data_IF_902566383508
#
_entry.id   IF_902566383508
#
_cell.length_a   1.000
_cell.length_b   1.000
_cell.length_c   1.000
_cell.angle_alpha   90.00
_cell.angle_beta   90.00
_cell.angle_gamma   90.00
#
_symmetry.space_group_name_H-M   'P 1'
#
loop_
_entity.id
_entity.type
_entity.pdbx_description
1 polymer ?
#
# COMPACT_ATOMS: atom_id res chain seq x y z
N UNK A 1 -7.25 -30.67 1.49
CA UNK A 1 -5.87 -31.17 1.33
C UNK A 1 -5.35 -30.38 0.74
N UNK A 2 -5.36 -28.98 -0.21
CA UNK A 2 -4.74 -28.10 -0.63
C UNK A 2 -4.64 -26.94 0.15
N UNK A 3 -5.54 -26.83 1.06
CA UNK A 3 -4.87 -25.32 1.55
C UNK A 3 -3.53 -25.36 3.06
N UNK A 4 -3.51 -26.84 3.38
CA UNK A 4 -1.62 -26.51 3.70
C UNK A 4 -0.80 -26.47 2.64
N UNK A 5 -0.65 -26.92 1.73
CA UNK A 5 0.36 -26.18 0.70
C UNK A 5 0.04 -24.49 0.15
N UNK A 6 -1.29 -24.16 0.62
CA UNK A 6 -1.40 -22.73 0.32
C UNK A 6 -0.81 -21.44 1.68
N UNK A 7 -0.60 -21.75 2.72
CA UNK A 7 -0.14 -21.13 3.13
C UNK A 7 1.44 -21.66 3.89
N UNK A 8 1.83 -22.83 3.12
CA UNK A 8 3.32 -23.47 2.89
C UNK A 8 3.44 -22.52 2.03
N UNK A 9 3.02 -22.28 0.68
CA UNK A 9 3.27 -21.64 -0.41
C UNK A 9 4.14 -20.34 0.00
N UNK A 10 2.78 -19.62 0.64
CA UNK A 10 3.16 -18.21 1.09
C UNK A 10 4.71 -17.92 1.76
N UNK A 11 4.28 -18.56 2.72
CA UNK A 11 5.62 -19.01 3.51
C UNK A 11 6.73 -19.51 2.95
N UNK A 12 6.75 -20.38 2.37
CA UNK A 12 7.94 -20.57 1.48
C UNK A 12 8.24 -19.80 0.61
N UNK A 13 7.12 -18.94 -0.22
CA UNK A 13 7.76 -17.56 -1.17
C UNK A 13 7.96 -16.58 -0.31
N UNK A 14 7.83 -16.10 1.06
CA UNK A 14 8.11 -15.07 1.85
C UNK A 14 9.18 -15.21 2.40
N UNK A 15 9.56 -16.68 2.88
CA UNK A 15 10.83 -17.54 3.89
C UNK A 15 12.45 -17.41 2.94
N UNK A 16 11.92 -17.25 1.61
CA UNK A 16 13.66 -16.97 1.22
C UNK A 16 14.15 -15.93 0.78
N UNK A 17 13.45 -14.68 0.98
CA UNK A 17 13.93 -13.23 0.31
C UNK A 17 13.86 -12.44 1.65
N UNK A 18 14.68 -11.80 2.42
CA UNK A 18 14.38 -10.80 3.55
C UNK A 18 13.29 -9.53 2.79
N UNK A 19 12.33 -9.78 3.53
CA UNK A 19 11.70 -8.96 3.00
C UNK A 19 12.01 -7.23 4.08
N UNK A 20 11.64 -6.23 3.32
CA UNK A 20 11.26 -5.17 3.99
C UNK A 20 9.64 -4.85 4.45
N UNK A 21 9.80 -5.48 5.89
CA UNK A 21 7.82 -5.64 6.34
C UNK A 21 7.61 -4.55 6.49
N UNK A 22 8.27 -3.21 6.67
CA UNK A 22 7.49 -1.57 7.13
C UNK A 22 8.09 -1.02 6.38
N UNK A 23 7.45 -0.41 5.16
CA UNK A 23 7.93 0.60 4.18
C UNK A 23 6.93 1.54 4.46
N UNK A 24 7.56 2.74 4.84
CA UNK A 24 6.62 4.35 4.86
C UNK A 24 5.32 3.98 4.18
N UNK A 25 5.54 3.84 2.98
CA UNK A 25 4.85 4.27 2.02
C UNK A 25 3.74 3.49 1.56
N UNK A 26 4.18 2.16 1.93
CA UNK A 26 2.72 1.08 2.45
C UNK A 26 1.99 1.06 3.33
N UNK A 27 2.61 1.44 4.39
CA UNK A 27 1.92 2.30 5.94
C UNK A 27 0.90 3.46 5.43
N UNK A 28 1.18 4.52 5.10
CA UNK A 28 0.62 5.85 4.41
C UNK A 28 -0.01 4.68 3.29
N UNK A 29 -0.28 4.85 2.76
CA UNK A 29 -0.90 3.65 1.35
C UNK A 29 -2.60 2.99 2.16
N UNK A 30 -2.03 2.55 2.76
CA UNK A 30 -3.37 1.51 3.40
C UNK A 30 -4.23 2.02 3.96
N UNK A 31 -3.66 3.14 5.06
CA UNK A 31 -4.49 3.91 5.76
C UNK A 31 -4.91 5.17 4.63
N UNK A 32 -4.69 5.72 3.72
CA UNK A 32 -5.08 6.48 3.09
C UNK A 32 -5.96 5.50 2.11
N UNK A 33 -6.08 4.50 1.53
CA UNK A 33 -6.79 4.11 0.33
C UNK A 33 -7.93 3.21 1.69
N UNK A 34 -8.06 3.13 2.81
CA UNK A 34 -8.98 2.52 3.72
C UNK A 34 -10.42 3.90 3.90
N UNK A 35 -9.47 4.91 4.57
CA UNK A 35 -10.42 6.28 4.36
C UNK A 35 -10.68 6.45 2.98
N UNK A 36 -10.62 6.35 2.04
CA UNK A 36 -10.94 7.05 0.64
C UNK A 36 -11.99 6.00 0.47
N UNK A 37 -11.89 5.00 0.60
CA UNK A 37 -13.16 3.60 0.42
C UNK A 37 -14.27 4.00 1.47
N UNK A 38 -14.12 4.97 2.28
CA UNK A 38 -15.51 5.04 3.20
C UNK A 38 -15.56 6.90 2.88
N UNK A 39 -15.28 7.16 1.49
CA UNK A 39 -15.71 8.31 1.10
C UNK A 39 -15.46 9.67 1.59
N UNK A 40 -14.04 9.10 2.49
CA UNK A 40 -13.59 10.87 2.77
C UNK A 40 -12.46 10.70 1.97
N UNK A 41 -12.87 12.77 1.35
CA UNK A 41 -11.77 13.31 0.12
C UNK A 41 -10.87 13.99 1.06
N UNK A 42 -9.65 14.12 0.68
CA UNK A 42 -8.51 14.94 0.88
C UNK A 42 -7.28 14.83 0.18
N UNK A 43 -6.53 15.53 0.28
CA UNK A 43 -5.32 16.26 -0.28
C UNK A 43 -4.20 14.98 -0.72
N UNK A 44 -3.98 13.64 -1.42
CA UNK A 44 -3.03 12.86 -0.88
C UNK A 44 -1.77 13.59 -0.46
N UNK A 45 -0.87 14.66 -1.36
CA UNK A 45 -0.16 15.85 -0.78
C UNK A 45 0.31 15.78 0.69
N UNK A 46 -0.90 16.18 1.16
CA UNK A 46 -0.92 16.93 2.64
C UNK A 46 -0.99 15.84 3.28
N UNK A 47 -1.96 14.74 2.86
CA UNK A 47 -1.82 13.39 4.23
C UNK A 47 -0.41 12.54 4.23
N UNK A 48 -0.04 12.62 2.81
CA UNK A 48 1.68 12.17 2.87
C UNK A 48 2.61 13.15 4.10
N UNK A 49 2.36 14.12 3.63
CA UNK A 49 3.60 15.23 4.99
C UNK A 49 3.25 15.05 6.01
N UNK A 50 1.71 14.97 6.53
CA UNK A 50 1.23 15.31 7.96
C UNK A 50 1.78 14.00 8.35
N UNK A 51 1.34 12.56 7.76
CA UNK A 51 1.73 11.24 8.52
C UNK A 51 2.90 11.05 8.83
N UNK A 52 4.04 11.18 8.01
CA UNK A 52 5.27 11.49 7.63
C UNK A 52 5.77 12.70 8.57
N UNK A 53 5.33 13.41 9.28
CA UNK A 53 5.58 14.50 10.13
C UNK A 53 6.76 15.74 9.63
N UNK A 54 6.36 15.69 8.03
CA UNK A 54 6.85 16.49 7.29
C UNK A 54 6.25 18.40 7.42
N UNK A 55 5.18 18.05 7.57
CA UNK A 55 4.21 19.43 8.16
C UNK A 55 3.48 19.27 9.57
N UNK A 56 2.99 20.22 10.09
CA UNK A 56 2.21 20.07 11.43
C UNK A 56 0.92 19.66 10.72
N UNK A 57 0.18 18.75 11.46
CA UNK A 57 -1.19 19.40 11.21
C UNK A 57 -2.27 20.22 11.78
N UNK A 58 -3.24 20.65 11.04
CA UNK A 58 -3.87 21.89 11.21
C UNK A 58 -5.69 21.01 11.81
N UNK A 59 -5.74 20.09 11.76
CA UNK A 59 -7.13 19.78 11.87
C UNK A 59 -7.51 18.73 12.87
N UNK A 60 -8.07 18.26 13.56
CA UNK A 60 -9.01 16.91 13.91
C UNK A 60 -8.57 15.57 13.15
N UNK A 61 -9.09 16.06 11.88
CA UNK A 61 -9.04 14.68 10.89
C UNK A 61 -7.83 14.50 10.64
N UNK A 62 -7.17 15.43 10.67
CA UNK A 62 -5.41 15.62 10.22
C UNK A 62 -4.45 15.14 11.07
N UNK A 63 -4.59 15.00 12.26
CA UNK A 63 -4.60 14.70 13.65
C UNK A 63 -4.70 13.18 13.81
N UNK A 64 -6.43 12.50 13.38
CA UNK A 64 -6.34 11.47 12.81
C UNK A 64 -5.59 10.60 12.43
N UNK A 65 -5.25 11.34 11.04
CA UNK A 65 -4.20 10.77 9.76
C UNK A 65 -2.64 10.30 10.64
N UNK A 66 -2.42 11.02 11.58
CA UNK A 66 -0.91 10.65 12.33
C UNK A 66 -0.88 10.18 13.62
N UNK A 67 -2.05 9.77 13.74
CA UNK A 67 -2.50 9.18 15.16
C UNK A 67 -2.59 7.64 14.31
N UNK A 68 -3.47 7.26 13.58
CA UNK A 68 -3.39 5.92 13.04
C UNK A 68 -1.78 5.64 12.10
N UNK A 69 -1.54 6.49 11.52
CA UNK A 69 0.27 6.06 11.23
C UNK A 69 1.44 5.81 12.71
N UNK A 70 1.09 6.85 13.36
CA UNK A 70 2.12 6.45 14.66
C UNK A 70 1.82 5.40 15.18
N UNK A 71 0.43 4.73 15.35
CA UNK A 71 -0.06 3.77 16.13
C UNK A 71 0.20 2.45 15.76
N UNK A 72 0.26 2.35 14.32
CA UNK A 72 1.00 1.17 13.18
C UNK A 72 2.48 1.18 13.70
N UNK A 73 2.91 1.92 13.25
CA UNK A 73 4.55 2.24 13.53
C UNK A 73 4.87 1.90 15.53
N UNK A 74 4.42 2.33 16.14
CA UNK A 74 4.65 1.45 17.15
C UNK A 74 3.97 0.19 17.35
N UNK A 75 3.52 -0.47 16.70
CA UNK A 75 3.49 -1.92 17.02
C UNK A 75 4.50 -2.51 16.21
N UNK A 76 4.36 -1.84 15.20
CA UNK A 76 6.19 -2.74 14.23
C UNK A 76 7.17 -2.33 15.18
N UNK A 77 7.50 -1.46 15.66
CA UNK A 77 8.59 -1.45 16.28
C UNK A 77 8.75 -2.48 17.34
N UNK A 78 7.64 -3.05 17.97
CA UNK A 78 7.43 -3.95 18.62
C UNK A 78 6.74 -4.99 18.45
N UNK A 79 7.15 -5.54 17.19
CA UNK A 79 6.69 -7.26 16.32
C UNK A 79 7.20 -8.15 16.77
N UNK A 80 8.47 -7.99 17.45
CA UNK A 80 9.20 -9.29 18.21
C UNK A 80 8.70 -9.79 19.70
N UNK A 81 7.91 -8.32 20.26
CA UNK A 81 7.01 -8.64 21.44
C UNK A 81 6.29 -9.37 21.56
N UNK A 82 5.69 -10.17 22.65
CA UNK A 82 4.17 -10.31 23.24
C UNK A 82 3.05 -9.12 22.77
N UNK A 83 2.09 -10.29 22.10
CA UNK A 83 0.99 -9.13 21.65
C UNK A 83 -0.05 -9.45 23.15
N UNK A 84 0.80 -8.57 24.24
CA UNK A 84 -0.05 -8.36 25.48
C UNK A 84 -1.09 -7.33 25.92
N UNK A 85 -1.74 -7.14 26.71
CA UNK A 85 -2.59 -6.07 26.98
C UNK A 85 -1.93 -4.75 27.53
N UNK A 86 -0.64 -5.00 28.11
CA UNK A 86 0.19 -3.44 28.17
C UNK A 86 0.27 -2.59 26.49
N UNK A 87 1.12 -3.71 25.61
CA UNK A 87 1.12 -3.62 24.44
C UNK A 87 -0.05 -2.74 23.60
N UNK A 88 -1.47 -3.40 23.65
CA UNK A 88 -2.54 -2.73 23.39
C UNK A 88 -3.39 -2.22 23.75
N UNK A 89 -3.41 -2.13 25.22
CA UNK A 89 -3.68 -0.37 25.88
C UNK A 89 -2.94 0.82 25.39
N UNK A 90 -1.51 0.95 24.96
CA UNK A 90 -0.64 2.06 24.31
C UNK A 90 -0.51 2.62 22.98
N UNK A 91 -0.88 1.35 22.09
CA UNK A 91 -1.08 1.53 20.87
C UNK A 91 -3.07 1.97 21.13
N UNK A 92 -4.47 1.47 21.61
CA UNK A 92 -5.01 2.59 21.96
C UNK A 92 -5.09 4.00 22.47
N UNK A 93 -3.85 3.96 22.88
CA UNK A 93 -3.88 5.03 24.23
C UNK A 93 -3.18 6.29 22.73
N UNK A 94 -2.79 5.80 21.72
CA UNK A 94 -1.85 6.46 20.77
C UNK A 94 -3.58 6.83 19.54
N UNK A 95 -4.20 5.91 19.76
CA UNK A 95 -5.51 6.43 19.20
C UNK A 95 -6.50 7.91 19.57
N UNK A 96 -6.35 7.82 20.95
CA UNK A 96 -7.06 8.34 21.73
C UNK A 96 -8.34 7.75 22.41
N UNK A 97 -8.03 6.08 21.93
CA UNK A 97 -9.43 5.19 22.38
C UNK A 97 -9.26 4.54 23.69
N UNK A 98 -10.25 4.52 24.55
CA UNK A 98 -10.12 3.54 25.57
C UNK A 98 -10.94 2.48 25.29
N UNK A 99 -11.00 1.11 25.78
CA UNK A 99 -11.33 -0.03 25.57
C UNK A 99 -11.44 -0.31 27.13
N UNK A 100 -12.33 -1.21 27.50
CA UNK A 100 -12.53 -1.66 28.47
C UNK A 100 -12.40 -3.18 28.72
N UNK A 101 -12.14 -3.71 29.82
CA UNK A 101 -10.97 -4.88 30.21
C UNK A 101 -11.29 -6.07 29.65
N UNK A 102 -12.87 -6.51 29.40
CA UNK A 102 -13.50 -7.48 28.92
C UNK A 102 -12.97 -7.78 27.48
N UNK A 103 -13.07 -6.54 26.57
CA UNK A 103 -13.04 -6.33 25.76
C UNK A 103 -11.23 -6.35 25.28
N UNK A 104 -10.40 -5.64 26.30
CA UNK A 104 -9.14 -6.04 25.99
C UNK A 104 -8.81 -7.55 26.15
N UNK A 105 -9.10 -8.02 26.69
CA UNK A 105 -9.02 -9.39 27.30
C UNK A 105 -9.23 -10.43 26.54
N UNK A 106 -10.55 -10.41 25.24
CA UNK A 106 -11.20 -10.81 24.35
C UNK A 106 -10.05 -10.24 23.48
N UNK A 107 -9.43 -9.66 23.25
CA UNK A 107 -8.50 -9.49 21.90
C UNK A 107 -7.78 -10.07 21.92
N UNK A 108 -6.50 -10.03 23.35
CA UNK A 108 -5.91 -10.54 23.85
C UNK A 108 -6.15 -12.28 23.54
N UNK A 109 -7.17 -12.86 23.89
CA UNK A 109 -7.47 -14.13 24.05
C UNK A 109 -7.35 -15.03 22.35
N UNK A 110 -7.56 -14.12 21.50
CA UNK A 110 -7.82 -14.22 20.16
C UNK A 110 -6.70 -14.23 19.69
N UNK A 111 -6.31 -13.29 19.36
CA UNK A 111 -4.81 -13.00 19.16
C UNK A 111 -3.27 -14.26 19.65
N UNK A 112 -3.67 -14.89 20.65
CA UNK A 112 -2.96 -16.02 21.42
C UNK A 112 -2.15 -16.73 20.16
N UNK A 113 -3.72 -17.47 19.30
CA UNK A 113 -2.69 -18.31 18.36
C UNK A 113 -1.67 -17.37 17.41
N UNK A 114 -2.25 -16.41 17.05
CA UNK A 114 -1.50 -15.66 15.74
C UNK A 114 -0.41 -15.29 16.69
N UNK A 115 -0.19 -15.26 17.99
CA UNK A 115 1.58 -14.39 18.81
C UNK A 115 2.57 -16.02 17.86
N UNK A 116 1.86 -17.43 17.87
CA UNK A 116 2.86 -18.38 17.87
C UNK A 116 3.02 -18.94 16.29
N UNK A 117 2.02 -18.92 15.85
CA UNK A 117 1.67 -19.56 13.86
C UNK A 117 0.76 -18.99 13.84
N UNK A 118 1.56 -18.90 12.01
CA UNK A 118 0.54 -17.48 10.92
C UNK A 118 -0.66 -18.87 10.38
N UNK A 119 -1.95 -18.72 10.59
CA UNK A 119 -2.92 -19.20 10.58
C UNK A 119 -3.95 -18.08 9.79
N UNK A 120 -4.15 -18.30 7.79
CA UNK A 120 -4.94 -17.48 7.79
C UNK A 120 -6.89 -17.28 8.32
N UNK A 121 -7.18 -18.36 8.94
CA UNK A 121 -8.69 -18.34 9.64
C UNK A 121 -8.73 -18.17 11.19
N UNK A 122 -7.79 -18.18 11.68
CA UNK A 122 -7.03 -17.26 12.67
C UNK A 122 -6.89 -15.79 12.78
N UNK A 123 -6.32 -15.53 11.28
CA UNK A 123 -6.11 -14.03 10.94
C UNK A 123 -8.23 -13.64 10.46
N UNK A 124 -8.52 -14.44 9.77
CA UNK A 124 -9.55 -13.72 9.45
C UNK A 124 -10.51 -13.77 10.75
N UNK A 125 -10.67 -14.65 11.71
CA UNK A 125 -11.41 -14.72 12.78
C UNK A 125 -10.96 -13.82 13.59
N UNK A 126 -9.82 -13.48 13.87
CA UNK A 126 -9.20 -11.93 14.61
C UNK A 126 -10.09 -11.04 14.37
N UNK A 127 -9.39 -10.63 12.70
CA UNK A 127 -9.94 -9.25 12.10
C UNK A 127 -11.79 -9.14 12.27
N UNK A 128 -12.27 -10.26 11.90
CA UNK A 128 -14.02 -9.98 12.61
C UNK A 128 -14.24 -9.88 14.00
N UNK A 129 -13.98 -10.61 15.02
CA UNK A 129 -13.94 -10.41 16.69
C UNK A 129 -13.46 -8.71 16.63
N UNK A 130 -12.61 -8.59 16.21
CA UNK A 130 -11.96 -6.74 16.70
C UNK A 130 -13.02 -6.17 15.78
N UNK A 131 -13.74 -6.44 14.45
CA UNK A 131 -14.63 -5.79 14.16
C UNK A 131 -15.94 -5.26 14.84
N UNK A 132 -16.16 -6.47 15.52
CA UNK A 132 -17.23 -6.68 16.51
C UNK A 132 -17.39 -6.00 17.59
N UNK A 133 -16.00 -6.06 18.38
CA UNK A 133 -15.89 -5.48 20.20
C UNK A 133 -15.51 -4.25 19.09
N UNK A 134 -15.26 -3.46 17.85
CA UNK A 134 -15.20 -2.21 17.94
C UNK A 134 -16.22 -1.53 17.39
N UNK A 135 -17.61 -2.09 17.14
CA UNK A 135 -18.86 -1.38 17.00
C UNK A 135 -19.05 -0.16 17.25
N UNK A 136 -18.92 -0.09 18.21
CA UNK A 136 -19.31 1.59 18.83
C UNK A 136 -18.28 2.85 18.07
N UNK A 137 -17.37 2.31 18.06
CA UNK A 137 -16.50 3.19 17.38
C UNK A 137 -16.70 3.67 16.02
N UNK A 138 -16.60 4.79 15.59
CA UNK A 138 -16.78 5.38 13.80
C UNK A 138 -16.37 4.29 13.05
N UNK A 139 -17.23 4.21 11.72
CA UNK A 139 -16.62 3.42 10.98
C UNK A 139 -15.31 3.13 10.22
N UNK A 140 -15.07 4.54 10.36
CA UNK A 140 -13.77 4.60 10.17
C UNK A 140 -12.67 4.16 10.74
N UNK A 141 -12.59 4.46 12.43
CA UNK A 141 -12.28 3.87 13.59
C UNK A 141 -12.24 2.64 13.19
N UNK A 142 -12.95 2.02 13.35
CA UNK A 142 -13.49 0.59 13.42
C UNK A 142 -12.63 -0.63 12.72
N UNK A 143 -12.85 -0.45 10.51
CA UNK A 143 -12.35 -0.64 10.55
C UNK A 143 -10.42 -0.48 10.46
N UNK A 144 -10.14 0.54 10.32
CA UNK A 144 -9.33 1.20 10.26
C UNK A 144 -8.48 0.06 11.36
N UNK A 145 -8.87 0.24 12.56
CA UNK A 145 -8.18 -0.38 13.80
C UNK A 145 -7.76 -2.09 13.74
N UNK A 146 -9.36 -2.60 13.23
CA UNK A 146 -8.98 -3.89 12.62
C UNK A 146 -8.13 -4.52 11.84
N UNK A 147 -8.23 -3.12 10.48
CA UNK A 147 -6.89 -3.87 9.35
C UNK A 147 -5.69 -3.47 9.59
N UNK A 148 -5.45 -2.54 10.85
CA UNK A 148 -4.10 -2.03 11.46
C UNK A 148 -4.00 -3.17 12.23
N UNK A 149 -4.71 -3.74 13.34
CA UNK A 149 -4.15 -5.07 14.16
C UNK A 149 -3.74 -6.38 13.21
N UNK A 150 -5.07 -6.70 11.90
CA UNK A 150 -4.57 -7.89 11.28
C UNK A 150 -3.36 -7.45 10.28
N UNK A 151 -2.95 -7.13 10.10
CA UNK A 151 -1.55 -6.18 9.35
C UNK A 151 -0.67 -6.61 10.01
N UNK A 152 -0.98 -6.13 11.47
CA UNK A 152 0.66 -6.54 12.55
C UNK A 152 0.84 -7.64 12.46
N UNK A 153 0.20 -8.64 12.70
CA UNK A 153 -0.11 -9.96 12.68
C UNK A 153 0.44 -10.92 11.03
N UNK A 154 0.13 -9.89 10.10
CA UNK A 154 0.56 -10.26 8.72
C UNK A 154 2.18 -9.90 8.84
N UNK A 155 2.84 -9.19 9.22
CA UNK A 155 4.44 -8.64 9.18
C UNK A 155 4.92 -9.36 10.49
N UNK A 156 4.49 -9.54 11.46
CA UNK A 156 4.73 -10.60 12.58
C UNK A 156 5.31 -11.82 11.88
N UNK A 157 4.74 -12.09 10.71
CA UNK A 157 4.84 -14.26 10.15
C UNK A 157 5.65 -13.60 8.92
N UNK A 158 6.45 -12.50 8.41
CA UNK A 158 6.94 -11.70 7.28
C UNK A 158 6.09 -12.01 6.29
N UNK A 159 4.78 -11.48 6.58
CA UNK A 159 4.00 -11.21 5.60
C UNK A 159 3.86 -10.22 4.97
N UNK A 160 4.14 -9.68 3.56
CA UNK A 160 3.68 -8.11 4.09
C UNK A 160 2.25 -7.50 4.05
N UNK A 161 2.36 -6.36 4.95
CA UNK A 161 0.94 -5.63 4.56
C UNK A 161 0.10 -5.40 3.55
N UNK A 162 -1.03 -5.72 3.54
CA UNK A 162 -2.15 -5.72 2.41
C UNK A 162 -3.03 -4.57 2.72
N UNK A 163 -3.06 -3.75 1.50
CA UNK A 163 -4.62 -2.75 1.64
C UNK A 163 -5.62 -2.80 0.50
N UNK A 164 -6.65 -2.29 1.13
CA UNK A 164 -7.79 -2.67 0.13
C UNK A 164 -7.37 -1.18 -0.71
N UNK A 165 -8.24 -1.38 -2.01
CA UNK A 165 -8.09 -0.24 -2.92
C UNK A 165 -9.54 0.21 -3.10
N UNK A 166 -10.07 1.40 -3.80
CA UNK A 166 -11.74 1.40 -4.67
C UNK A 166 -12.29 0.34 -4.75
N UNK A 167 -11.14 -0.29 -5.70
CA UNK A 167 -11.77 -1.06 -6.95
C UNK A 167 -12.20 -2.85 -6.14
N UNK A 168 -11.17 -3.44 -4.53
CA UNK A 168 -11.36 -4.16 -3.94
C UNK A 168 -12.44 -4.13 -3.11
N UNK A 169 -13.08 -2.40 -3.11
CA UNK A 169 -13.82 -2.60 -1.60
C UNK A 169 -14.72 -3.08 -1.69
N UNK A 170 -16.39 -3.24 -2.63
CA UNK A 170 -17.18 -3.79 -2.91
C UNK A 170 -17.62 -5.51 -2.78
N UNK A 171 -16.24 -5.92 -3.06
CA UNK A 171 -15.70 -7.48 -3.17
C UNK A 171 -15.50 -7.68 -1.46
N UNK A 172 -14.64 -6.93 -1.00
CA UNK A 172 -14.73 -6.68 0.26
C UNK A 172 -15.80 -7.08 1.24
N UNK A 173 -16.84 -5.58 0.82
CA UNK A 173 -17.74 -5.71 1.63
C UNK A 173 -18.78 -7.06 1.87
N UNK A 174 -18.74 -7.48 0.43
CA UNK A 174 -19.17 -8.68 0.07
C UNK A 174 -19.52 -9.79 1.27
N UNK A 175 -18.09 -10.26 1.08
CA UNK A 175 -16.87 -10.95 1.51
C UNK A 175 -17.07 -10.90 2.94
N UNK A 176 -16.52 -10.28 3.75
CA UNK A 176 -17.21 -9.59 5.02
C UNK A 176 -18.50 -9.80 5.78
N UNK A 177 -19.49 -9.42 5.06
CA UNK A 177 -21.08 -9.50 5.14
C UNK A 177 -21.58 -10.75 5.40
N UNK A 178 -20.41 -12.35 4.49
CA UNK A 178 -20.87 -13.22 4.48
C UNK A 178 -20.16 -13.92 5.45
N UNK A 179 -19.57 -13.62 6.15
CA UNK A 179 -18.52 -14.37 6.65
C UNK A 179 -19.31 -15.42 7.84
N UNK A 180 -20.77 -14.98 8.60
CA UNK A 180 -21.25 -16.30 9.56
C UNK A 180 -21.38 -17.10 8.65
N UNK A 181 -21.77 -17.40 7.42
CA UNK A 181 -22.79 -17.75 6.33
C UNK A 181 -20.91 -18.46 5.69
N UNK A 182 -20.16 -18.18 5.30
CA UNK A 182 -18.83 -18.56 4.25
C UNK A 182 -17.65 -17.41 5.28
N UNK A 183 -16.95 -18.21 6.11
CA UNK A 183 -16.08 -17.68 6.51
C UNK A 183 -14.90 -17.45 4.80
N UNK A 184 -14.99 -18.87 4.11
CA UNK A 184 -13.89 -18.96 3.12
C UNK A 184 -13.83 -17.34 1.93
N UNK A 185 -15.16 -17.01 2.07
CA UNK A 185 -15.06 -15.97 0.97
C UNK A 185 -14.39 -14.66 1.19
N UNK A 186 -14.36 -14.51 2.90
CA UNK A 186 -13.22 -13.75 3.14
C UNK A 186 -12.02 -13.87 3.37
N UNK A 187 -11.55 -15.08 3.52
CA UNK A 187 -10.41 -16.20 3.98
C UNK A 187 -9.66 -16.00 2.56
N UNK A 188 -10.59 -15.91 1.54
CA UNK A 188 -10.29 -16.14 0.15
C UNK A 188 -9.61 -14.42 -0.39
N UNK A 189 -10.66 -13.91 -0.32
CA UNK A 189 -10.36 -12.47 -0.24
C UNK A 189 -8.83 -11.80 0.58
N UNK A 190 -8.56 -11.88 1.31
CA UNK A 190 -7.27 -11.74 2.36
C UNK A 190 -6.93 -12.39 1.42
N UNK A 191 -6.07 -13.84 1.13
CA UNK A 191 -5.43 -14.55 0.50
C UNK A 191 -4.83 -13.61 -0.67
N UNK A 192 -5.76 -13.49 -2.07
CA UNK A 192 -5.38 -12.47 -2.73
C UNK A 192 -5.15 -11.38 -2.84
N UNK A 193 -5.51 -10.84 -1.40
CA UNK A 193 -4.62 -9.49 -1.27
C UNK A 193 -3.33 -9.26 -1.18
N UNK A 194 -2.93 -10.94 -0.30
CA UNK A 194 -1.62 -11.54 0.36
C UNK A 194 -0.72 -11.55 -1.18
N UNK A 195 -1.32 -11.93 -2.08
CA UNK A 195 -0.92 -13.04 -3.09
C UNK A 195 0.06 -11.41 -4.18
N UNK A 196 -1.40 -10.74 -4.21
CA UNK A 196 -0.79 -9.46 -5.11
C UNK A 196 -0.44 -8.31 -4.26
N UNK A 197 -0.06 -8.54 -2.92
CA UNK A 197 0.63 -7.53 -2.42
C UNK A 197 1.99 -6.66 -3.39
N UNK A 198 2.24 -5.71 -3.32
CA UNK A 198 3.93 -5.29 -3.92
C UNK A 198 4.64 -5.32 -2.56
N UNK A 199 5.70 -6.12 -3.01
CA UNK A 199 6.62 -6.31 -2.10
C UNK A 199 7.91 -5.57 -2.18
N UNK A 200 8.84 -5.09 -0.93
CA UNK A 200 10.10 -4.26 -1.24
C UNK A 200 11.29 -5.20 -0.54
N UNK A 201 12.27 -5.84 -1.55
CA UNK A 201 13.58 -6.72 -0.38
C UNK A 201 13.91 -5.27 0.33
N UNK A 202 14.79 -6.15 1.64
CA UNK A 202 15.66 -5.11 2.10
C UNK A 202 17.28 -5.05 1.34
N UNK A 203 17.47 -5.93 0.31
CA UNK A 203 18.62 -5.57 -0.73
C UNK A 203 18.37 -4.15 -1.53
N UNK A 204 17.21 -4.39 -2.19
CA UNK A 204 16.57 -3.08 -3.25
C UNK A 204 16.38 -1.77 -2.27
N UNK A 205 15.98 -1.75 -0.67
CA UNK A 205 15.94 -0.48 -0.54
C UNK A 205 17.45 -0.26 0.54
N UNK A 206 18.51 -0.93 0.92
CA UNK A 206 19.85 -0.54 1.20
C UNK A 206 20.71 0.00 -0.27
N UNK A 207 20.04 -0.73 -1.30
CA UNK A 207 20.65 -0.35 -2.59
C UNK A 207 20.27 0.99 -3.16
N UNK A 208 19.67 1.85 -2.62
CA UNK A 208 18.76 2.52 -3.23
C UNK A 208 19.67 4.03 -2.97
N UNK A 209 20.16 4.83 -3.90
CA UNK A 209 20.91 5.90 -4.29
C UNK A 209 20.34 7.01 -4.64
N UNK A 210 20.50 8.19 -4.31
CA UNK A 210 19.80 9.84 -4.63
C UNK A 210 19.58 9.62 -5.99
N UNK A 211 18.40 9.81 -6.76
CA UNK A 211 18.43 10.01 -7.76
C UNK A 211 17.54 11.68 -8.46
N UNK A 212 18.41 12.12 -9.15
CA UNK A 212 17.36 13.44 -9.43
C UNK A 212 16.77 13.54 -11.10
N UNK A 213 16.09 14.26 -10.60
CA UNK A 213 15.12 14.65 -11.97
C UNK A 213 15.66 14.95 -13.19
N UNK A 214 17.45 16.02 -13.64
CA UNK A 214 18.04 15.52 -14.49
C UNK A 214 18.24 14.08 -15.03
N UNK A 215 18.77 13.38 -14.44
CA UNK A 215 19.09 11.92 -14.40
C UNK A 215 17.82 11.40 -14.94
N UNK A 216 16.86 11.45 -14.56
CA UNK A 216 15.62 10.69 -15.32
C UNK A 216 15.58 11.47 -16.44
N UNK A 217 15.21 12.95 -16.71
CA UNK A 217 15.23 13.17 -18.12
C UNK A 217 16.41 12.90 -18.89
N UNK A 218 17.60 12.89 -18.71
CA UNK A 218 18.78 12.40 -19.42
C UNK A 218 18.30 10.79 -19.63
N UNK A 219 18.52 10.04 -19.03
CA UNK A 219 18.16 8.51 -19.10
C UNK A 219 17.18 8.37 -20.66
N UNK A 220 15.52 9.08 -20.59
CA UNK A 220 14.68 8.92 -21.46
C UNK A 220 14.82 9.77 -22.40
N UNK A 221 15.85 10.78 -22.91
CA UNK A 221 16.48 11.40 -23.75
C UNK A 221 17.26 10.16 -24.40
N UNK A 222 17.91 9.72 -23.99
CA UNK A 222 18.58 9.21 -24.67
C UNK A 222 18.14 7.31 -24.81
N UNK A 223 17.00 7.27 -24.36
CA UNK A 223 16.07 5.77 -24.95
C UNK A 223 15.07 6.39 -26.06
N UNK A 224 15.24 7.49 -26.53
CA UNK A 224 13.71 8.30 -27.01
C UNK A 224 14.01 7.78 -28.76
N UNK A 225 14.62 7.29 -29.04
CA UNK A 225 14.71 6.56 -30.51
C UNK A 225 14.11 4.99 -30.71
N UNK A 226 14.98 4.85 -29.51
CA UNK A 226 14.25 3.05 -29.39
C UNK A 226 12.58 2.90 -28.53
N UNK A 227 12.83 4.05 -27.83
CA UNK A 227 10.98 4.18 -27.39
C UNK A 227 9.67 4.53 -28.75
N UNK A 228 10.38 5.24 -29.56
CA UNK A 228 9.51 5.82 -30.99
C UNK A 228 9.65 4.88 -31.50
N UNK A 229 10.69 3.98 -31.88
CA UNK A 229 10.63 3.34 -32.99
C UNK A 229 9.87 1.59 -32.45
N UNK A 230 10.35 0.99 -31.39
CA UNK A 230 9.59 -0.15 -31.21
C UNK A 230 8.71 0.04 -30.09
N UNK A 231 8.02 1.08 -29.52
CA UNK A 231 7.58 0.60 -28.64
C UNK A 231 5.78 2.00 -29.00
N UNK A 232 6.16 2.52 -30.36
CA UNK A 232 5.53 3.53 -30.57
C UNK A 232 4.76 4.24 -29.66
N UNK A 233 5.68 4.90 -29.07
CA UNK A 233 5.30 5.86 -27.71
C UNK A 233 5.76 7.40 -28.10
N UNK A 234 4.76 8.09 -28.24
CA UNK A 234 4.80 9.33 -29.06
C UNK A 234 5.62 10.28 -28.11
N UNK A 235 4.89 10.44 -26.60
CA UNK A 235 5.32 11.06 -25.35
C UNK A 235 5.13 10.37 -24.42
N UNK A 236 6.41 11.10 -23.48
CA UNK A 236 6.71 10.52 -22.10
C UNK A 236 6.48 12.07 -21.25
N UNK A 237 5.54 11.98 -20.27
CA UNK A 237 5.50 12.62 -18.77
C UNK A 237 5.88 12.69 -17.23
N UNK A 238 6.56 13.12 -16.87
CA UNK A 238 6.84 12.74 -15.53
C UNK A 238 6.09 13.62 -14.96
N UNK A 239 5.19 13.02 -14.01
CA UNK A 239 4.75 13.70 -12.88
C UNK A 239 5.09 13.32 -11.67
N UNK A 240 3.99 14.13 -9.99
CA UNK A 240 4.39 13.25 -8.84
C UNK A 240 5.38 14.23 -8.35
N UNK A 241 6.06 13.10 -7.64
CA UNK A 241 7.01 13.91 -6.26
C UNK A 241 8.31 14.10 -7.09
N UNK A 242 9.01 13.69 -8.06
CA UNK A 242 10.07 14.26 -8.89
C UNK A 242 9.83 15.51 -9.20
N UNK A 243 8.85 15.58 -10.04
CA UNK A 243 8.44 17.19 -11.08
C UNK A 243 8.00 17.84 -9.56
N UNK A 244 7.50 17.84 -8.56
CA UNK A 244 7.15 18.68 -7.22
C UNK A 244 8.51 19.20 -6.28
N UNK A 245 9.59 18.46 -7.07
CA UNK A 245 10.61 18.64 -5.92
C UNK A 245 10.44 18.15 -4.34
N UNK A 246 9.57 17.12 -4.33
CA UNK A 246 9.31 16.37 -3.09
C UNK A 246 9.80 15.09 -3.26
N UNK A 247 10.54 14.61 -4.23
CA UNK A 247 11.45 13.54 -4.01
C UNK A 247 11.99 13.07 -2.75
N UNK A 248 11.87 11.98 -2.12
CA UNK A 248 12.29 11.05 -1.00
C UNK A 248 13.56 10.08 -1.86
N UNK A 249 14.23 9.85 -0.88
CA UNK A 249 15.27 8.56 -1.36
C UNK A 249 14.47 7.21 -2.27
N UNK A 250 12.88 6.93 -2.02
CA UNK A 250 12.49 5.94 -1.97
C UNK A 250 11.32 6.18 -2.47
N UNK A 251 11.40 7.27 -3.05
CA UNK A 251 10.09 7.92 -4.21
C UNK A 251 10.10 7.09 -5.49
N UNK A 252 9.20 6.81 -6.01
CA UNK A 252 8.97 6.18 -7.45
C UNK A 252 8.85 7.08 -8.04
N UNK A 253 8.85 6.62 -9.87
CA UNK A 253 9.11 7.53 -10.65
C UNK A 253 7.38 7.47 -11.20
N UNK A 254 6.72 8.23 -10.99
CA UNK A 254 5.06 8.98 -12.17
C UNK A 254 5.36 9.05 -13.34
N UNK A 255 4.96 8.35 -14.13
CA UNK A 255 5.12 8.59 -15.71
C UNK A 255 3.65 8.29 -16.38
N UNK A 256 3.30 9.38 -17.62
CA UNK A 256 2.42 9.02 -18.14
C UNK A 256 3.14 9.21 -19.68
N UNK A 257 2.49 7.91 -20.23
CA UNK A 257 2.37 7.78 -21.58
C UNK A 257 1.65 8.18 -22.76
N UNK A 258 1.75 8.59 -23.97
CA UNK A 258 0.60 8.38 -25.09
C UNK A 258 1.49 7.70 -26.27
N UNK A 259 1.00 6.93 -26.49
CA UNK A 259 1.00 5.66 -28.14
C UNK A 259 0.41 6.36 -29.06
N UNK A 260 1.30 6.28 -29.93
CA UNK A 260 1.28 6.18 -31.56
C UNK A 260 -0.18 5.35 -31.48
N UNK A 261 -0.96 5.65 -33.23
CA UNK A 261 -1.63 4.96 -33.39
C UNK A 261 -1.24 3.57 -33.86
N UNK A 262 -1.67 2.31 -33.53
CA UNK A 262 -0.91 0.89 -34.13
C UNK A 262 -0.65 -0.23 -32.96
N UNK A 263 -0.54 -0.23 -31.57
CA UNK A 263 -0.54 -0.38 -30.62
C UNK A 263 -1.95 -1.24 -30.12
N UNK A 264 -2.08 -2.37 -29.93
CA UNK A 264 -3.71 -3.14 -29.10
C UNK A 264 -3.30 -2.27 -27.80
N UNK A 265 -5.05 -2.93 -27.38
CA UNK A 265 -5.00 -2.51 -26.18
C UNK A 265 -3.67 -3.69 -25.09
N UNK A 266 -3.94 -4.98 -25.49
CA UNK A 266 -3.06 -6.02 -25.02
C UNK A 266 -1.34 -6.01 -24.98
N UNK A 267 -0.82 -5.49 -25.96
CA UNK A 267 0.05 -5.13 -26.76
C UNK A 267 0.30 -3.69 -25.71
N UNK A 268 -0.26 -3.07 -25.39
CA UNK A 268 -0.14 -1.90 -24.75
C UNK A 268 0.18 -1.94 -23.26
N UNK A 269 -0.41 -2.93 -22.41
CA UNK A 269 0.04 -3.42 -21.49
C UNK A 269 1.22 -4.14 -21.20
N UNK A 270 1.53 -5.10 -22.18
CA UNK A 270 2.94 -6.01 -22.58
C UNK A 270 3.83 -4.58 -22.25
N UNK A 271 3.59 -3.94 -23.16
CA UNK A 271 4.84 -2.53 -23.16
C UNK A 271 4.92 -2.01 -22.04
N UNK A 272 3.97 -1.61 -21.01
CA UNK A 272 3.88 -1.13 -19.81
C UNK A 272 4.71 -1.82 -19.03
N UNK A 273 4.51 -3.31 -19.30
CA UNK A 273 5.22 -4.35 -17.88
C UNK A 273 6.77 -4.03 -18.48
N UNK A 274 7.15 -3.83 -19.87
CA UNK A 274 8.27 -4.17 -19.82
C UNK A 274 9.13 -3.05 -19.76
N UNK A 275 8.69 -1.53 -19.54
CA UNK A 275 8.87 -0.59 -19.76
C UNK A 275 8.92 -0.83 -17.85
N UNK A 276 8.26 -1.16 -17.19
CA UNK A 276 8.29 -1.17 -15.85
C UNK A 276 9.49 -2.27 -15.21
N UNK A 277 9.61 -3.02 -15.69
CA UNK A 277 10.75 -4.11 -15.51
C UNK A 277 12.27 -3.25 -15.90
N UNK A 278 12.12 -2.70 -17.40
CA UNK A 278 13.86 -1.89 -17.57
C UNK A 278 14.13 -1.00 -16.80
N UNK A 279 13.17 0.23 -16.31
CA UNK A 279 13.78 1.21 -15.91
C UNK A 279 13.57 1.23 -14.22
N UNK A 280 13.09 -0.06 -14.23
CA UNK A 280 12.84 -0.09 -12.32
C UNK A 280 14.42 -0.65 -12.23
N UNK A 281 14.88 -1.41 -12.90
CA UNK A 281 16.81 -1.75 -12.80
C UNK A 281 17.36 -0.59 -13.60
N UNK A 282 17.42 -0.01 -14.52
CA UNK A 282 18.03 1.25 -14.75
C UNK A 282 17.98 2.62 -13.22
N UNK A 283 16.95 3.10 -12.79
CA UNK A 283 16.81 3.78 -12.08
C UNK A 283 17.03 3.02 -10.43
N UNK A 284 16.88 1.97 -9.85
CA UNK A 284 16.53 0.94 -8.79
C UNK A 284 15.40 1.99 -8.15
N UNK A 285 14.52 2.08 -8.77
CA UNK A 285 13.04 2.84 -8.29
C UNK A 285 11.63 1.72 -8.69
N UNK A 286 10.76 2.09 -8.27
CA UNK A 286 9.59 1.33 -9.02
C UNK A 286 9.07 2.76 -9.87
N UNK A 287 8.45 2.02 -11.10
CA UNK A 287 7.68 3.08 -11.89
C UNK A 287 6.43 2.72 -11.99
N UNK A 288 5.76 4.15 -11.75
CA UNK A 288 4.38 4.12 -12.05
C UNK A 288 3.43 4.49 -13.56
N UNK A 289 3.83 3.73 -14.29
CA UNK A 289 3.40 3.99 -15.53
C UNK A 289 1.72 4.00 -15.82
N UNK A 290 0.88 5.66 -16.13
CA UNK A 290 -0.54 5.27 -16.66
C UNK A 290 -0.28 5.62 -17.88
N UNK A 291 -1.66 5.44 -18.83
CA UNK A 291 -1.88 5.85 -20.15
C UNK A 291 -2.67 7.11 -19.97
N UNK A 292 -1.72 8.19 -21.28
CA UNK A 292 -3.14 9.10 -21.59
C UNK A 292 -3.77 8.96 -22.58
N UNK A 293 -5.22 9.46 -23.17
CA UNK A 293 -5.51 9.17 -24.56
C UNK A 293 -4.68 10.62 -25.61
N UNK A 294 -4.47 9.51 -26.87
CA UNK A 294 -4.02 10.14 -28.37
C UNK A 294 -5.13 11.77 -27.97
N UNK A 295 -5.82 11.90 -28.03
CA UNK A 295 -7.32 12.69 -28.07
C UNK A 295 -6.48 13.99 -26.74
N UNK A 296 -5.78 13.60 -26.07
CA UNK A 296 -5.02 14.83 -24.91
C UNK A 296 -4.36 15.59 -25.48
N UNK A 297 -4.71 16.93 -25.84
CA UNK A 297 -4.00 17.76 -26.57
C UNK A 297 -2.43 18.10 -25.75
N UNK A 298 -1.46 18.38 -26.30
CA UNK A 298 0.02 18.62 -25.69
C UNK A 298 -0.45 20.35 -24.89
N UNK A 299 -1.13 20.85 -25.18
CA UNK A 299 -1.41 22.19 -24.80
C UNK A 299 -2.38 21.95 -23.27
N UNK A 300 -3.34 21.35 -22.98
CA UNK A 300 -3.76 21.17 -22.34
C UNK A 300 -3.31 20.38 -20.84
N UNK A 301 -2.03 19.47 -21.39
CA UNK A 301 -1.19 18.97 -20.54
C UNK A 301 -0.16 19.83 -20.25
N UNK A 302 0.27 20.85 -20.58
CA UNK A 302 1.25 21.91 -20.65
C UNK A 302 0.77 22.81 -19.67
N UNK A 303 -0.89 23.28 -19.37
CA UNK A 303 -1.22 24.00 -18.89
C UNK A 303 -1.20 23.79 -17.22
N UNK A 304 -1.06 22.10 -16.85
CA UNK A 304 -1.32 21.70 -16.42
C UNK A 304 0.48 21.78 -15.85
N UNK A 305 0.29 22.67 -14.28
CA UNK A 305 2.05 22.72 -13.62
C UNK A 305 2.25 21.44 -13.15
N UNK A 306 1.27 20.80 -13.45
CA UNK A 306 2.01 19.52 -12.52
C UNK A 306 2.80 18.25 -13.17
N UNK A 307 2.86 18.97 -14.81
CA UNK A 307 3.45 17.83 -15.69
C UNK A 307 4.87 18.18 -16.54
N UNK A 308 5.68 17.42 -16.44
CA UNK A 308 7.23 17.97 -17.57
C UNK A 308 7.04 16.90 -18.49
N UNK A 309 6.71 17.49 -19.76
CA UNK A 309 7.21 16.51 -20.56
C UNK A 309 8.72 16.21 -21.07
N UNK A 310 8.66 15.08 -21.48
CA UNK A 310 10.45 14.45 -21.10
C UNK A 310 10.36 14.13 -22.73
N UNK A 311 10.05 13.79 -23.64
CA UNK A 311 9.56 12.72 -24.96
C UNK A 311 8.54 13.79 -26.04
#
# INVERSE_FOLDING_TARGET
MEKNKMSKYILESYGKEKYMLVVRKHVASFIEKILRCQGLDFRHDIFKQVVYGEIPYKTAFEEKWKCYYDSFMYLALNINNPFSKSLLIRFMSLLNITINEDDLDSIISNAYYLDNEFNIKNLTSFYVEVNKILKELSESDQMLIAWILMNFFLIRHNIPAIRITFLDFKEYKEAFSLYLENPQALEDFIISLIENSKVQTIKFNDELKPLSLNKIKKQFSNDKEWLKEKYKIKNIYLFGSYQKKMARIDSDIDLLIIFDEGNSYERKKEIIDELNEYYKNVFHRFIDIGQLSSLVSDSFIKESNKLIKII
#
